data_IF_646988692617
#
_entry.id   IF_646988692617
#
_cell.length_a   1.000
_cell.length_b   1.000
_cell.length_c   1.000
_cell.angle_alpha   90.00
_cell.angle_beta   90.00
_cell.angle_gamma   90.00
#
_symmetry.space_group_name_H-M   'P 1'
#
loop_
_entity.id
_entity.type
_entity.pdbx_description
1 polymer ?
#
# COMPACT_ATOMS: atom_id res chain seq x y z
N UNK A 1 5.23 -18.10 8.69
CA UNK A 1 4.29 -17.56 8.99
C UNK A 1 3.70 -16.40 8.06
N UNK A 2 2.71 -16.61 8.15
CA UNK A 2 1.41 -15.54 6.96
C UNK A 2 2.07 -14.23 6.58
N UNK A 3 2.30 -13.74 5.55
CA UNK A 3 2.72 -12.55 5.19
C UNK A 3 1.83 -12.41 4.14
N UNK A 4 1.63 -11.34 4.26
CA UNK A 4 0.58 -9.86 3.44
C UNK A 4 1.15 -8.61 2.86
N UNK A 5 0.50 -8.87 1.36
CA UNK A 5 0.88 -7.25 1.20
C UNK A 5 -0.02 -7.05 0.46
N UNK A 6 -0.44 -5.18 0.88
CA UNK A 6 -1.55 -4.31 0.62
C UNK A 6 -0.61 -3.32 -0.29
N UNK A 7 -1.28 -3.18 -1.75
CA UNK A 7 -0.76 -1.86 -2.51
C UNK A 7 -2.39 -1.30 -2.36
N UNK A 8 -1.95 0.28 -2.43
CA UNK A 8 -2.90 1.19 -2.10
C UNK A 8 -2.70 2.21 -3.33
N UNK A 9 -3.85 2.49 -4.36
CA UNK A 9 -3.83 3.49 -4.83
C UNK A 9 -4.34 5.09 -4.57
N UNK A 10 -3.11 5.87 -4.38
CA UNK A 10 -3.39 6.90 -3.34
C UNK A 10 -4.52 7.77 -4.24
N UNK A 11 -5.75 8.61 -4.22
CA UNK A 11 -6.14 9.76 -4.87
C UNK A 11 -6.93 10.51 -3.57
N UNK A 12 -7.30 11.58 -4.15
CA UNK A 12 -7.81 12.38 -3.24
C UNK A 12 -8.89 12.45 -2.61
N UNK A 13 -10.14 11.19 -3.16
CA UNK A 13 -11.27 11.09 -2.33
C UNK A 13 -11.56 9.92 -1.61
N UNK A 14 -10.93 8.92 -2.39
CA UNK A 14 -10.68 8.00 -2.01
C UNK A 14 -9.22 7.42 -1.81
N UNK A 15 -9.30 6.08 -2.00
CA UNK A 15 -8.20 4.83 -2.23
C UNK A 15 -8.50 3.18 -2.25
N UNK A 16 -7.64 2.92 -3.46
CA UNK A 16 -7.97 1.53 -4.13
C UNK A 16 -7.12 0.51 -3.21
N UNK A 17 -7.45 -0.05 -2.52
CA UNK A 17 -6.79 -1.53 -1.57
C UNK A 17 -6.56 -2.78 -2.14
N UNK A 18 -5.64 -3.17 -2.43
CA UNK A 18 -5.09 -4.92 -2.90
C UNK A 18 -5.01 -5.60 -2.02
N UNK A 19 -5.23 -6.49 -1.29
CA UNK A 19 -4.19 -7.29 -0.44
C UNK A 19 -3.88 -8.84 -1.24
N UNK A 20 -2.48 -9.22 -1.27
CA UNK A 20 -2.40 -10.12 -1.80
C UNK A 20 -1.64 -11.20 -0.56
N UNK A 21 -1.63 -12.44 -1.15
CA UNK A 21 -1.07 -13.37 -0.10
C UNK A 21 0.13 -14.00 -0.46
N UNK A 22 1.02 -14.26 0.12
CA UNK A 22 2.87 -14.07 0.05
C UNK A 22 2.84 -15.50 -0.36
N UNK A 23 2.10 -16.51 -0.02
CA UNK A 23 2.42 -18.11 0.08
C UNK A 23 1.86 -18.65 -1.52
N UNK A 24 0.95 -17.86 -1.83
CA UNK A 24 0.39 -18.39 -3.03
C UNK A 24 0.05 -17.35 -4.22
N UNK A 25 0.48 -16.03 -3.78
CA UNK A 25 0.01 -15.07 -4.54
C UNK A 25 -1.27 -14.59 -5.30
N UNK A 26 -2.11 -15.26 -4.20
CA UNK A 26 -3.98 -14.81 -4.36
C UNK A 26 -4.00 -14.21 -4.22
N UNK A 27 -4.91 -13.11 -4.58
CA UNK A 27 -5.79 -11.90 -4.00
C UNK A 27 -6.36 -12.42 -3.31
N UNK A 28 -6.22 -12.02 -2.06
CA UNK A 28 -7.10 -12.05 -1.23
C UNK A 28 -8.53 -11.39 -0.73
N UNK A 29 -8.38 -9.63 -1.21
CA UNK A 29 -9.22 -8.55 -1.57
C UNK A 29 -9.05 -7.20 -1.80
N UNK A 30 -9.96 -7.09 -2.78
CA UNK A 30 -9.90 -5.84 -3.38
C UNK A 30 -10.92 -4.75 -2.60
N UNK A 31 -10.72 -3.76 -2.67
CA UNK A 31 -12.04 -2.72 -2.06
C UNK A 31 -11.94 -1.24 -1.98
N UNK A 32 -12.19 -0.53 -1.92
CA UNK A 32 -12.33 1.02 -1.74
C UNK A 32 -12.24 1.48 -0.66
N UNK A 33 -11.92 2.45 0.04
CA UNK A 33 -11.75 2.87 1.11
C UNK A 33 -12.01 4.57 0.80
N UNK A 34 -12.72 5.15 1.70
CA UNK A 34 -12.89 7.00 1.46
C UNK A 34 -11.68 7.48 2.08
N UNK A 35 -10.69 8.60 1.80
CA UNK A 35 -9.79 9.20 2.06
C UNK A 35 -10.17 10.30 3.11
N UNK A 36 -10.63 9.56 4.51
CA UNK A 36 -11.30 10.19 5.67
C UNK A 36 -10.92 9.23 7.21
N UNK A 37 -11.63 9.05 8.02
CA UNK A 37 -11.43 8.38 8.99
C UNK A 37 -12.14 7.18 8.85
N UNK A 38 -13.57 7.47 8.65
CA UNK A 38 -14.09 6.14 8.46
C UNK A 38 -13.17 5.32 7.10
N UNK A 39 -13.22 5.78 6.45
CA UNK A 39 -12.65 4.31 5.36
C UNK A 39 -11.09 4.15 5.77
N UNK A 40 -10.55 5.26 6.49
CA UNK A 40 -9.26 4.39 7.36
C UNK A 40 -9.30 3.29 8.05
N UNK A 41 -10.50 3.20 9.55
CA UNK A 41 -11.22 2.46 9.78
C UNK A 41 -11.56 1.25 8.88
N UNK A 42 -11.80 1.36 8.40
CA UNK A 42 -12.50 0.35 7.38
C UNK A 42 -11.04 -0.75 7.20
N UNK A 43 -10.22 -0.60 6.96
CA UNK A 43 -8.87 -0.94 6.20
C UNK A 43 -8.18 -1.04 7.44
N UNK A 44 -8.50 -0.88 8.53
CA UNK A 44 -7.64 -1.09 9.51
C UNK A 44 -8.58 -2.53 9.87
N UNK A 45 -9.54 -2.16 10.32
CA UNK A 45 -10.62 -3.60 10.11
C UNK A 45 -10.24 -4.80 9.77
N UNK A 46 -10.30 -4.18 8.07
CA UNK A 46 -9.61 -5.50 7.46
C UNK A 46 -8.09 -5.88 7.54
N UNK A 47 -7.36 -5.38 7.89
CA UNK A 47 -5.76 -5.53 8.14
C UNK A 47 -5.67 -6.65 9.17
N UNK A 48 -6.67 -6.04 10.53
CA UNK A 48 -6.88 -6.69 11.88
C UNK A 48 -6.98 -8.45 11.68
N UNK A 49 -7.74 -8.20 10.89
CA UNK A 49 -8.47 -9.85 10.56
C UNK A 49 -7.52 -10.72 9.68
N UNK A 50 -6.36 -10.38 9.15
CA UNK A 50 -5.70 -10.89 8.17
C UNK A 50 -4.68 -11.64 9.11
N UNK A 51 -3.75 -10.63 10.03
CA UNK A 51 -2.97 -10.89 10.79
C UNK A 51 -2.10 -9.70 11.58
N UNK A 52 -1.24 -10.03 12.47
CA UNK A 52 -0.46 -9.22 13.48
C UNK A 52 0.16 -7.99 12.39
N UNK A 53 0.40 -6.47 12.46
CA UNK A 53 0.71 -5.65 11.99
C UNK A 53 2.04 -5.77 11.19
N UNK A 54 3.41 -7.23 12.07
CA UNK A 54 4.39 -7.25 11.66
C UNK A 54 4.45 -8.33 10.47
N UNK A 55 3.52 -8.80 10.20
CA UNK A 55 3.26 -9.93 8.72
C UNK A 55 2.73 -8.70 7.41
N UNK A 56 2.33 -7.78 7.82
CA UNK A 56 1.90 -6.94 6.59
C UNK A 56 2.50 -5.71 6.33
N UNK A 57 2.69 -5.98 4.73
CA UNK A 57 3.41 -4.55 4.25
C UNK A 57 2.21 -4.13 3.05
N UNK A 58 2.80 -2.66 3.62
CA UNK A 58 1.67 -1.80 2.93
C UNK A 58 2.27 -0.87 2.42
N UNK A 59 2.19 -0.65 0.82
CA UNK A 59 3.25 0.34 -0.09
C UNK A 59 1.98 1.20 -0.54
N UNK A 60 2.47 1.93 -0.93
CA UNK A 60 1.68 3.49 -2.15
C UNK A 60 2.71 4.22 -2.39
N UNK A 61 1.75 4.91 -3.34
CA UNK A 61 3.01 6.07 -4.08
C UNK A 61 1.99 7.63 -3.00
N UNK A 62 3.24 7.92 -2.34
CA UNK A 62 3.05 9.57 -1.54
C UNK A 62 2.89 10.49 -2.66
N UNK A 63 1.57 10.95 -3.37
CA UNK A 63 1.33 11.46 -4.02
C UNK A 63 0.96 12.80 -3.65
N UNK A 64 1.53 13.74 -3.12
CA UNK A 64 1.41 15.00 -2.52
C UNK A 64 0.73 15.00 -1.38
N UNK A 65 0.30 15.29 -1.05
CA UNK A 65 -0.82 15.78 0.40
C UNK A 65 -1.87 14.54 0.46
N UNK A 66 -1.79 13.96 -0.65
CA UNK A 66 -3.23 13.16 -0.52
C UNK A 66 -3.51 11.53 0.61
N UNK A 67 -2.03 11.34 0.70
CA UNK A 67 -1.32 10.01 0.93
C UNK A 67 -1.24 10.48 2.66
N UNK A 68 -0.61 11.87 2.97
CA UNK A 68 -0.80 11.89 4.56
C UNK A 68 -1.63 11.64 5.79
N UNK A 69 -2.55 11.76 5.64
CA UNK A 69 -3.61 11.65 6.91
C UNK A 69 -3.45 10.24 6.44
N UNK A 70 -3.40 9.39 5.48
CA UNK A 70 -3.51 7.99 5.71
C UNK A 70 -2.23 7.30 6.13
N UNK A 71 -1.08 8.14 6.02
CA UNK A 71 0.49 7.74 6.41
C UNK A 71 0.41 8.21 7.97
N UNK A 72 -0.91 8.99 8.37
CA UNK A 72 -0.47 9.51 10.34
C UNK A 72 -1.21 8.56 10.66
N UNK A 73 -2.61 8.27 10.37
CA UNK A 73 -3.52 6.87 10.89
C UNK A 73 -2.65 5.64 10.77
N UNK A 74 -1.71 5.35 9.78
CA UNK A 74 -1.16 3.50 9.57
C UNK A 74 -0.24 4.32 10.61
N UNK A 75 0.31 4.90 11.21
CA UNK A 75 1.61 5.13 11.61
C UNK A 75 1.04 5.47 13.55
N UNK A 76 0.09 5.67 13.59
CA UNK A 76 -0.88 5.73 14.95
C UNK A 76 -1.12 4.42 15.31
N UNK A 77 -1.53 3.68 14.24
CA UNK A 77 -2.08 2.26 14.51
C UNK A 77 -1.22 1.28 14.69
N UNK A 78 0.64 1.48 14.10
CA UNK A 78 1.60 0.46 14.49
C UNK A 78 1.28 0.06 13.42
N UNK A 79 0.84 0.56 12.15
CA UNK A 79 1.40 -0.40 10.66
C UNK A 79 2.45 0.56 10.34
N UNK A 80 3.65 -0.60 9.58
CA UNK A 80 4.28 -0.27 9.06
C UNK A 80 4.42 0.34 7.49
N UNK A 81 4.83 1.08 6.42
CA UNK A 81 4.30 1.43 5.02
C UNK A 81 5.99 2.10 4.15
N UNK A 82 5.34 1.64 3.12
CA UNK A 82 6.50 1.88 2.25
C UNK A 82 6.55 2.67 1.07
N UNK A 83 6.86 4.10 0.75
CA UNK A 83 6.14 4.70 -0.11
C UNK A 83 6.94 4.18 -1.27
N UNK A 84 6.29 3.85 -2.67
CA UNK A 84 7.08 3.20 -3.62
C UNK A 84 7.09 4.53 -4.73
N UNK A 85 8.04 3.94 -5.73
CA UNK A 85 8.28 4.61 -6.52
C UNK A 85 7.70 4.36 -8.03
N UNK A 86 6.62 5.11 -8.06
CA UNK A 86 5.86 4.80 -9.66
C UNK A 86 6.56 4.30 -10.94
N UNK A 87 7.83 4.80 -11.41
CA UNK A 87 8.54 4.60 -12.68
C UNK A 87 8.99 3.36 -12.34
N UNK A 88 9.28 2.61 -11.18
CA UNK A 88 9.72 1.29 -10.97
C UNK A 88 8.54 0.15 -11.22
N UNK A 89 7.05 0.63 -10.83
CA UNK A 89 6.04 -0.26 -11.08
C UNK A 89 5.93 -0.57 -12.68
N UNK A 90 5.94 0.55 -13.13
CA UNK A 90 5.81 0.69 -14.68
C UNK A 90 6.89 -0.42 -15.40
N UNK A 91 8.15 -0.44 -15.28
CA UNK A 91 9.06 -1.10 -15.25
C UNK A 91 8.80 -2.33 -15.30
N UNK A 92 8.35 -2.98 -13.86
CA UNK A 92 8.06 -4.26 -13.27
C UNK A 92 7.00 -4.76 -14.58
N UNK A 93 5.62 -4.01 -14.85
CA UNK A 93 4.70 -4.11 -15.28
C UNK A 93 4.92 -4.44 -16.94
N UNK A 94 5.72 -4.03 -17.21
CA UNK A 94 6.32 -4.16 -18.62
C UNK A 94 7.37 -5.23 -19.01
N UNK A 95 7.99 -5.91 -17.95
CA UNK A 95 8.73 -7.08 -17.59
C UNK A 95 8.14 -8.32 -17.14
N UNK A 96 7.02 -8.20 -16.30
CA UNK A 96 6.41 -9.23 -16.28
C UNK A 96 5.19 -9.47 -16.87
N UNK A 97 4.66 -8.56 -17.97
CA UNK A 97 3.56 -9.29 -18.74
C UNK A 97 4.06 -9.46 -20.24
N UNK A 98 3.45 -10.60 -21.23
CA UNK A 98 3.84 -10.66 -22.39
C UNK A 98 2.94 -10.16 -23.16
N UNK A 99 1.63 -9.63 -22.67
CA UNK A 99 0.82 -8.96 -23.69
C UNK A 99 1.02 -7.59 -23.34
N UNK A 100 0.78 -6.45 -24.38
CA UNK A 100 0.63 -5.57 -24.10
C UNK A 100 -0.37 -5.14 -23.82
N UNK A 101 -0.21 -4.00 -22.23
CA UNK A 101 -1.32 -3.41 -21.02
C UNK A 101 -1.57 -1.87 -21.77
N UNK A 102 -3.03 -1.98 -22.26
CA UNK A 102 -3.39 -0.85 -22.87
C UNK A 102 -3.46 0.06 -21.75
N UNK A 103 -2.86 0.15 -20.97
CA UNK A 103 -2.92 1.51 -19.76
C UNK A 103 -1.02 1.31 -19.08
N UNK A 104 -0.54 2.26 -18.87
CA UNK A 104 0.52 2.32 -17.70
C UNK A 104 0.41 2.74 -16.42
N UNK A 105 -1.04 2.81 -16.07
CA UNK A 105 -1.30 3.11 -14.70
C UNK A 105 -0.83 2.29 -13.58
N UNK A 106 -0.42 2.99 -12.71
CA UNK A 106 -0.20 2.37 -11.01
C UNK A 106 -1.11 2.34 -10.60
N UNK A 107 -1.87 0.92 -10.57
CA UNK A 107 -3.15 0.14 -9.84
C UNK A 107 -2.34 -0.32 -8.32
N UNK A 108 -3.55 -0.65 -7.42
CA UNK A 108 -3.49 -1.29 -6.28
C UNK A 108 -2.77 -2.65 -6.24
N UNK A 109 -3.11 -3.20 -7.37
CA UNK A 109 -2.50 -4.69 -7.67
C UNK A 109 -1.35 -4.88 -8.09
N UNK A 110 -1.12 -3.95 -8.99
CA UNK A 110 0.61 -3.64 -9.33
C UNK A 110 1.34 -3.33 -8.26
N UNK A 111 0.84 -2.60 -7.34
CA UNK A 111 1.75 -2.22 -6.16
C UNK A 111 1.77 -3.44 -5.28
N UNK A 112 0.66 -3.95 -4.63
CA UNK A 112 0.68 -4.83 -4.09
C UNK A 112 2.02 -5.77 -4.44
N UNK A 113 2.08 -6.74 -5.73
CA UNK A 113 2.74 -7.59 -6.98
C UNK A 113 4.02 -6.60 -6.88
N UNK A 114 4.66 -5.65 -7.27
CA UNK A 114 5.71 -5.35 -7.14
C UNK A 114 6.31 -5.46 -5.48
N UNK A 115 5.53 -5.11 -4.43
CA UNK A 115 5.89 -5.30 -3.14
C UNK A 115 6.56 -7.01 -3.02
N UNK A 116 6.00 -7.60 -3.58
CA UNK A 116 6.56 -9.17 -3.27
C UNK A 116 7.81 -8.80 -3.87
N UNK A 117 8.12 -8.51 -4.88
CA UNK A 117 9.79 -8.58 -5.77
C UNK A 117 10.54 -8.11 -5.20
N UNK A 118 10.23 -7.05 -4.15
CA UNK A 118 11.48 -5.96 -3.90
C UNK A 118 11.53 -6.26 -2.09
N UNK A 119 12.70 -5.47 -1.85
CA UNK A 119 12.99 -5.51 -0.14
C UNK A 119 12.22 -4.76 0.16
N UNK A 120 11.52 -4.73 1.45
CA UNK A 120 10.41 -3.77 1.73
C UNK A 120 11.41 -3.07 2.72
N UNK A 121 10.94 -1.51 2.97
CA UNK A 121 11.86 -0.78 3.60
C UNK A 121 11.05 0.06 4.20
N UNK A 122 10.19 0.18 5.12
CA UNK A 122 9.99 0.86 5.90
C UNK A 122 9.95 2.37 6.38
N UNK A 123 8.88 3.08 6.33
CA UNK A 123 9.29 4.75 6.87
C UNK A 123 9.62 4.78 8.25
N UNK A 124 10.77 5.47 8.56
CA UNK A 124 11.04 5.48 10.09
C UNK A 124 9.99 6.65 10.59
N UNK A 125 9.45 6.53 12.00
CA UNK A 125 8.72 7.11 12.64
C UNK A 125 9.37 8.56 12.92
N UNK A 126 10.48 8.97 12.69
CA UNK A 126 11.05 9.51 12.71
C UNK A 126 10.75 10.97 11.71
N UNK A 127 10.49 10.31 10.83
CA UNK A 127 10.19 10.73 9.91
C UNK A 127 8.97 12.47 9.78
N UNK A 128 7.45 11.79 10.42
CA UNK A 128 6.60 12.07 10.68
C UNK A 128 6.58 12.85 12.03
N UNK A 129 7.68 12.71 12.89
CA UNK A 129 7.64 13.24 14.16
C UNK A 129 8.57 14.58 13.86
N UNK A 130 9.94 14.69 12.68
CA UNK A 130 10.41 15.59 12.78
C UNK A 130 9.44 17.03 11.40
N UNK A 131 8.63 16.21 10.93
CA UNK A 131 7.57 17.01 10.21
C UNK A 131 6.53 17.53 11.07
N UNK A 132 6.40 17.15 12.04
CA UNK A 132 4.90 17.41 12.57
C UNK A 132 5.49 19.07 13.25
N UNK A 133 7.13 18.83 13.94
CA UNK A 133 7.01 19.71 14.33
C UNK A 133 7.64 21.28 13.98
N UNK A 134 7.18 21.20 12.62
CA UNK A 134 7.13 22.53 12.12
C UNK A 134 6.19 23.04 11.57
#
# INVERSE_FOLDING_TARGET
MPMYFVGIDISKYKHDCCIISAADQQIISKFTITNDKDGFEQLLISLNSLSNPEDIKIGFESTAHYALNLELFLENAHHSFMEVNPVLIKEYKKSTTLRRTKTDSVDCESIARWLITVEYKPHSKGFYHAYSLK
#
